data_IF_878258433195
#
_entry.id   IF_878258433195
#
_cell.length_a   1.000
_cell.length_b   1.000
_cell.length_c   1.000
_cell.angle_alpha   90.00
_cell.angle_beta   90.00
_cell.angle_gamma   90.00
#
_symmetry.space_group_name_H-M   'P 1'
#
loop_
_entity.id
_entity.type
_entity.pdbx_description
1 polymer ?
#
# COMPACT_ATOMS: atom_id res chain seq x y z
N UNK A 1 47.11 -0.11 40.60
CA UNK A 1 45.67 -0.44 40.88
C UNK A 1 45.03 -1.05 39.98
N UNK A 2 45.67 -1.94 39.08
CA UNK A 2 45.20 -3.18 38.08
C UNK A 2 43.33 -3.57 38.70
N UNK A 3 43.33 -4.05 39.76
CA UNK A 3 41.76 -4.03 40.21
C UNK A 3 40.27 -3.20 40.07
N UNK A 4 41.08 -2.12 40.41
CA UNK A 4 40.38 -0.56 40.01
C UNK A 4 39.95 -0.58 38.73
N UNK A 5 41.27 -0.59 37.63
CA UNK A 5 41.37 -0.31 36.25
C UNK A 5 40.03 -2.03 35.30
N UNK A 6 40.36 -2.40 36.15
CA UNK A 6 39.65 -4.18 35.69
C UNK A 6 38.34 -4.16 36.24
N UNK A 7 37.94 -3.54 37.00
CA UNK A 7 36.56 -3.35 37.22
C UNK A 7 35.48 -2.00 36.95
N UNK A 8 36.18 -1.04 36.00
CA UNK A 8 35.61 0.26 36.03
C UNK A 8 35.43 0.01 34.19
N UNK A 9 36.33 -1.32 33.42
CA UNK A 9 36.86 -1.63 32.51
C UNK A 9 35.50 -3.02 32.04
N UNK A 10 35.15 -3.50 32.98
CA UNK A 10 34.00 -4.30 33.17
C UNK A 10 32.84 -3.84 33.09
N UNK A 11 32.59 -2.40 34.74
CA UNK A 11 31.18 -2.27 34.22
C UNK A 11 31.41 -1.27 33.43
N UNK A 12 31.80 -0.52 32.35
CA UNK A 12 31.78 -0.14 31.00
C UNK A 12 31.36 -0.49 29.90
N UNK A 13 32.03 -1.78 29.98
CA UNK A 13 31.72 -2.67 28.87
C UNK A 13 30.04 -3.43 28.89
N UNK A 14 29.63 -3.67 30.34
CA UNK A 14 28.59 -3.98 30.59
C UNK A 14 27.30 -2.59 30.39
N UNK A 15 28.10 -1.74 30.33
CA UNK A 15 26.59 -0.36 29.76
C UNK A 15 26.77 -0.30 28.22
N UNK A 16 28.27 -0.14 27.85
CA UNK A 16 28.19 -0.45 26.58
C UNK A 16 27.16 -1.86 25.88
N UNK A 17 27.17 -2.63 26.35
CA UNK A 17 26.68 -4.10 25.71
C UNK A 17 25.03 -3.73 25.93
N UNK A 18 24.54 -3.12 27.15
CA UNK A 18 23.28 -2.49 27.44
C UNK A 18 22.59 -1.63 26.70
N UNK A 19 23.06 -0.66 26.30
CA UNK A 19 22.86 0.34 25.99
C UNK A 19 22.69 -0.55 24.25
N UNK A 20 23.62 -0.84 23.61
CA UNK A 20 23.71 -1.15 22.33
C UNK A 20 22.44 -2.21 22.22
N UNK A 21 22.34 -3.31 23.12
CA UNK A 21 21.44 -3.76 23.45
C UNK A 21 19.78 -3.20 23.16
N UNK A 22 19.78 -1.78 23.93
CA UNK A 22 18.65 -1.33 23.95
C UNK A 22 18.70 -0.72 22.83
N UNK A 23 19.26 -0.56 21.94
CA UNK A 23 19.07 0.96 20.74
C UNK A 23 18.67 -0.72 19.33
N UNK A 24 19.16 -1.05 19.59
CA UNK A 24 19.16 -2.74 18.74
C UNK A 24 17.93 -3.31 18.76
N UNK A 25 16.82 -3.11 19.98
CA UNK A 25 15.56 -3.75 20.41
C UNK A 25 14.65 -2.25 19.81
N UNK A 26 15.23 -1.15 20.17
CA UNK A 26 14.47 0.17 19.66
C UNK A 26 14.68 0.20 18.06
N UNK A 27 15.50 -0.09 17.41
CA UNK A 27 15.14 0.07 15.97
C UNK A 27 15.10 -1.31 15.94
N UNK A 28 14.47 -2.28 16.31
CA UNK A 28 13.95 -3.67 15.80
C UNK A 28 12.15 -3.18 15.58
N UNK A 29 12.35 -3.08 16.97
CA UNK A 29 10.67 -2.40 17.12
C UNK A 29 10.34 -1.25 16.18
N UNK A 30 10.70 -0.32 16.25
CA UNK A 30 10.65 0.90 15.29
C UNK A 30 10.48 0.60 13.76
N UNK A 31 11.32 -0.95 13.71
CA UNK A 31 11.43 -1.23 11.92
C UNK A 31 9.69 -2.45 12.05
N UNK A 32 9.89 -2.98 12.73
CA UNK A 32 8.73 -3.55 12.67
C UNK A 32 7.17 -3.03 12.80
N UNK A 33 7.39 -2.25 13.39
CA UNK A 33 5.77 -0.99 13.75
C UNK A 33 5.83 -0.86 12.04
N UNK A 34 6.60 -0.23 11.60
CA UNK A 34 6.82 0.23 10.33
C UNK A 34 6.56 -0.45 8.72
N UNK A 35 6.87 -1.82 9.51
CA UNK A 35 6.77 -2.68 8.64
C UNK A 35 5.28 -3.38 8.83
N UNK A 36 4.29 -2.85 10.00
CA UNK A 36 3.26 -3.16 10.14
C UNK A 36 2.57 -4.08 9.53
N UNK A 37 1.08 -4.79 9.39
CA UNK A 37 0.70 -5.14 8.16
C UNK A 37 0.36 -4.21 6.99
N UNK A 38 0.59 -4.41 6.18
CA UNK A 38 -0.35 -3.84 4.76
C UNK A 38 -1.33 -3.14 5.49
N UNK A 39 -1.73 -1.59 4.70
CA UNK A 39 -2.81 -0.94 4.85
C UNK A 39 -3.79 -1.97 4.14
N UNK A 40 -5.02 -2.15 4.82
CA UNK A 40 -6.09 -2.74 3.99
C UNK A 40 -7.47 -2.03 4.26
N UNK A 41 -8.12 -2.65 3.08
CA UNK A 41 -9.61 -1.73 2.83
C UNK A 41 -10.55 -2.54 3.60
N UNK A 42 -11.20 -2.47 4.43
CA UNK A 42 -11.75 -3.47 4.56
C UNK A 42 -13.84 -3.72 4.35
N UNK A 43 -13.73 -2.15 3.80
CA UNK A 43 -15.41 -1.89 3.50
C UNK A 43 -14.98 -0.70 1.87
N UNK A 44 -15.92 -0.93 1.54
CA UNK A 44 -16.30 0.61 0.42
C UNK A 44 -16.17 1.51 0.95
N UNK A 45 -16.43 1.97 2.32
CA UNK A 45 -15.85 3.42 3.13
C UNK A 45 -14.48 3.57 3.31
N UNK A 46 -13.74 2.69 3.45
CA UNK A 46 -11.84 2.61 3.72
C UNK A 46 -11.94 2.85 2.36
N UNK A 47 -12.13 2.46 1.28
CA UNK A 47 -12.69 2.79 -0.09
C UNK A 47 -12.27 4.25 -0.91
N UNK A 48 -13.64 4.37 -0.19
CA UNK A 48 -13.80 5.70 -0.99
C UNK A 48 -12.65 7.23 0.30
N UNK A 49 -12.74 6.50 1.28
CA UNK A 49 -11.67 7.56 2.50
C UNK A 49 -10.67 7.55 1.45
N UNK A 50 -9.77 6.59 1.33
CA UNK A 50 -8.57 6.21 0.53
C UNK A 50 -8.60 6.87 -1.01
N UNK A 51 -9.82 6.85 -1.72
CA UNK A 51 -9.97 7.63 -3.05
C UNK A 51 -9.56 9.15 -2.60
N UNK A 52 -10.74 9.79 -1.42
CA UNK A 52 -10.40 10.83 -1.35
C UNK A 52 -9.37 11.59 -1.06
N UNK A 53 -8.65 11.06 -0.32
CA UNK A 53 -6.89 11.35 0.52
C UNK A 53 -5.78 11.40 -0.96
N UNK A 54 -6.32 10.45 -2.13
CA UNK A 54 -5.45 10.20 -2.84
C UNK A 54 -5.78 11.17 -3.91
N UNK A 55 -7.16 11.10 -4.72
CA UNK A 55 -7.45 12.00 -5.21
C UNK A 55 -8.56 13.09 -4.67
N UNK A 56 -8.19 14.44 -3.97
CA UNK A 56 -9.16 14.82 -3.52
C UNK A 56 -10.62 15.15 -4.30
N UNK A 57 -11.48 14.83 -3.71
CA UNK A 57 -12.68 15.44 -4.07
C UNK A 57 -13.16 14.19 -5.53
N UNK A 58 -12.68 12.86 -5.48
CA UNK A 58 -12.82 11.94 -5.89
C UNK A 58 -14.33 11.50 -5.41
N UNK A 59 -15.56 11.27 -6.23
CA UNK A 59 -16.56 11.05 -5.68
C UNK A 59 -17.17 9.31 -6.52
N UNK A 60 -17.09 8.44 -6.00
CA UNK A 60 -17.05 6.87 -6.79
C UNK A 60 -18.45 6.38 -7.06
N UNK A 61 -18.55 6.00 -8.16
CA UNK A 61 -20.43 5.75 -8.14
C UNK A 61 -19.85 4.18 -8.41
N UNK A 62 -18.74 3.72 -8.52
CA UNK A 62 -18.54 2.49 -8.70
C UNK A 62 -17.56 2.11 -8.07
N UNK A 63 -17.81 1.56 -7.16
CA UNK A 63 -16.05 0.38 -6.58
C UNK A 63 -15.68 -0.94 -6.51
N UNK A 64 -14.59 -1.21 -6.45
CA UNK A 64 -14.32 -2.75 -6.65
C UNK A 64 -13.00 -2.95 -5.63
N UNK A 65 -13.82 -3.93 -4.61
CA UNK A 65 -12.75 -4.12 -3.72
C UNK A 65 -11.69 -5.61 -3.84
N UNK A 66 -10.49 -5.19 -3.56
CA UNK A 66 -9.54 -6.51 -3.77
C UNK A 66 -10.09 -7.44 -2.78
N UNK A 67 -10.33 -8.52 -2.62
CA UNK A 67 -10.69 -9.53 -1.87
C UNK A 67 -9.86 -9.63 -0.62
N UNK A 68 -8.38 -9.61 -0.68
CA UNK A 68 -8.06 -9.54 0.38
C UNK A 68 -7.56 -7.93 0.58
N UNK A 69 -8.21 -7.03 0.23
CA UNK A 69 -8.42 -5.62 0.87
C UNK A 69 -7.30 -4.90 0.36
N UNK A 70 -6.33 -5.43 -0.11
CA UNK A 70 -5.15 -4.62 -0.83
C UNK A 70 -4.78 -4.06 -2.06
N UNK A 71 -6.18 -3.35 -2.07
CA UNK A 71 -6.18 -1.89 -3.58
C UNK A 71 -7.51 -2.12 -3.96
N UNK A 72 -8.16 -1.68 -4.54
CA UNK A 72 -9.35 -0.85 -5.03
C UNK A 72 -8.95 -0.47 -6.50
N UNK A 73 -10.43 -0.50 -7.40
CA UNK A 73 -10.44 0.00 -8.58
C UNK A 73 -12.32 1.05 -8.57
N UNK A 74 -12.06 1.99 -8.59
CA UNK A 74 -12.93 3.06 -8.23
C UNK A 74 -13.19 3.83 -9.52
N UNK A 75 -14.58 4.34 -9.79
CA UNK A 75 -15.30 5.05 -11.19
C UNK A 75 -16.15 5.85 -10.58
N UNK A 76 -15.72 6.77 -11.31
CA UNK A 76 -16.65 8.54 -10.93
C UNK A 76 -17.53 8.60 -11.99
N UNK A 77 -18.61 9.24 -12.20
CA UNK A 77 -19.73 9.91 -12.88
C UNK A 77 -19.41 10.15 -14.25
N UNK A 78 -18.39 10.49 -14.31
CA UNK A 78 -17.55 11.07 -15.65
C UNK A 78 -16.85 10.07 -15.94
N UNK A 79 -16.96 8.81 -15.63
CA UNK A 79 -16.02 7.37 -16.01
C UNK A 79 -14.54 7.74 -15.94
N UNK A 80 -13.89 8.83 -14.97
CA UNK A 80 -12.42 8.66 -14.60
C UNK A 80 -12.35 7.16 -13.71
N UNK A 81 -11.37 6.46 -13.78
CA UNK A 81 -10.73 5.26 -13.40
C UNK A 81 -9.63 5.34 -12.48
N UNK A 82 -9.75 5.36 -10.99
CA UNK A 82 -8.54 5.70 -9.98
C UNK A 82 -8.27 3.69 -9.61
N UNK A 83 -7.09 3.66 -9.24
CA UNK A 83 -7.06 2.48 -9.00
C UNK A 83 -5.84 2.89 -8.21
N UNK A 84 -6.54 1.91 -6.85
CA UNK A 84 -5.47 1.84 -5.51
C UNK A 84 -5.15 1.28 -5.25
N UNK A 85 -3.62 0.85 -4.72
CA UNK A 85 -2.71 -0.06 -4.12
C UNK A 85 -1.91 0.28 -3.05
N UNK A 86 -1.49 -0.77 -2.12
CA UNK A 86 -0.37 -0.22 -1.17
C UNK A 86 0.74 0.25 -1.54
N UNK A 87 0.83 1.50 -0.45
CA UNK A 87 2.86 2.01 -0.59
C UNK A 87 2.98 2.85 0.83
N UNK A 88 4.01 1.57 1.28
CA UNK A 88 4.24 1.92 2.17
C UNK A 88 2.90 1.77 3.30
N UNK A 89 2.85 2.52 4.36
CA UNK A 89 1.47 2.70 5.13
C UNK A 89 0.19 3.01 4.50
N UNK A 90 0.06 3.59 3.70
CA UNK A 90 -0.90 4.06 2.66
C UNK A 90 -1.40 3.52 1.13
N UNK A 91 -2.40 4.26 0.86
CA UNK A 91 -2.70 3.62 -0.63
C UNK A 91 -2.27 4.75 -1.27
N UNK A 92 -1.64 4.87 -1.96
CA UNK A 92 -1.56 5.62 -3.41
C UNK A 92 -2.12 4.95 -4.82
N UNK A 93 -2.96 6.21 -5.42
CA UNK A 93 -4.07 6.32 -6.11
C UNK A 93 -3.66 7.17 -7.72
N UNK A 94 -3.64 6.16 -8.27
CA UNK A 94 -3.84 7.23 -9.76
C UNK A 94 -4.58 6.39 -10.81
N UNK A 95 -5.39 7.95 -11.25
CA UNK A 95 -6.17 8.31 -11.82
C UNK A 95 -5.58 7.43 -13.47
N UNK A 96 -6.22 6.31 -14.21
CA UNK A 96 -5.70 5.86 -15.60
C UNK A 96 -6.01 6.38 -16.34
N UNK A 97 -5.17 6.33 -17.49
CA UNK A 97 -4.44 7.10 -18.43
C UNK A 97 -5.31 6.02 -19.67
N UNK A 98 -5.85 6.89 -20.65
CA UNK A 98 -6.23 6.01 -22.16
C UNK A 98 -4.79 4.92 -22.55
N UNK A 99 -3.24 5.23 -22.15
CA UNK A 99 -3.02 4.07 -22.28
C UNK A 99 -3.19 2.57 -21.63
N UNK A 100 -3.86 3.00 -20.36
CA UNK A 100 -3.29 1.75 -19.28
C UNK A 100 -4.38 0.86 -19.98
N UNK A 101 -4.16 -0.81 -19.71
CA UNK A 101 -4.83 -1.70 -20.31
C UNK A 101 -5.47 -2.81 -19.06
N UNK A 102 -6.24 -3.43 -19.43
CA UNK A 102 -6.73 -4.48 -18.32
C UNK A 102 -6.95 -5.20 -19.15
N UNK A 103 -7.13 -6.71 -18.60
CA UNK A 103 -7.14 -7.86 -18.78
C UNK A 103 -8.06 -8.89 -17.74
N UNK A 104 -8.61 -9.90 -17.82
CA UNK A 104 -9.25 -10.31 -16.91
C UNK A 104 -8.67 -11.62 -16.88
N UNK A 105 -7.79 -12.40 -15.94
CA UNK A 105 -7.75 -13.53 -15.69
C UNK A 105 -8.39 -14.56 -14.26
N UNK A 106 -9.43 -15.41 -14.76
CA UNK A 106 -10.30 -16.06 -13.79
C UNK A 106 -10.84 -14.75 -12.98
N UNK A 107 -10.96 -14.57 -12.14
CA UNK A 107 -11.58 -13.82 -10.98
C UNK A 107 -10.57 -12.78 -10.42
N UNK A 108 -9.36 -12.49 -11.31
CA UNK A 108 -8.43 -10.95 -11.17
C UNK A 108 -8.76 -10.43 -12.47
N UNK A 109 -8.64 -9.05 -11.75
CA UNK A 109 -8.39 -8.07 -12.67
C UNK A 109 -6.91 -7.51 -12.37
N UNK A 110 -6.10 -7.53 -14.15
CA UNK A 110 -4.91 -7.22 -14.38
C UNK A 110 -5.38 -6.00 -15.26
N UNK A 111 -4.74 -5.18 -14.33
CA UNK A 111 -4.44 -3.69 -15.07
C UNK A 111 -3.26 -3.53 -15.57
N UNK A 112 -2.71 -3.04 -16.17
CA UNK A 112 -1.24 -2.15 -16.54
C UNK A 112 -1.17 -0.76 -16.43
N UNK A 113 -0.90 0.22 -15.83
CA UNK A 113 -1.44 1.18 -15.82
C UNK A 113 -0.28 2.19 -16.82
N UNK A 114 0.63 1.89 -17.52
CA UNK A 114 1.33 2.10 -18.59
C UNK A 114 2.56 3.10 -17.61
N UNK A 115 2.48 3.31 -16.72
CA UNK A 115 3.65 3.99 -15.74
C UNK A 115 4.24 3.06 -15.19
N UNK A 116 5.88 3.54 -15.49
CA UNK A 116 7.00 2.70 -15.26
C UNK A 116 6.85 2.72 -13.29
N UNK A 117 6.54 4.00 -12.64
CA UNK A 117 6.83 3.92 -10.99
C UNK A 117 5.22 3.01 -10.76
N UNK A 118 4.21 3.71 -10.88
CA UNK A 118 2.95 2.94 -10.56
C UNK A 118 2.54 1.70 -10.98
N UNK A 119 3.49 0.67 -12.31
CA UNK A 119 3.73 -0.46 -12.59
C UNK A 119 2.42 -0.66 -13.07
N UNK A 120 1.94 -2.27 -12.29
CA UNK A 120 0.96 -3.47 -12.87
C UNK A 120 0.69 -3.52 -11.65
N UNK A 121 -1.41 -3.64 -11.14
CA UNK A 121 -1.98 -4.11 -10.25
C UNK A 121 -2.52 -5.47 -10.72
N UNK A 122 -2.53 -6.52 -9.98
CA UNK A 122 -3.43 -7.38 -9.57
C UNK A 122 -4.78 -7.44 -8.43
N UNK A 123 -6.09 -7.43 -9.24
CA UNK A 123 -6.88 -7.79 -7.97
C UNK A 123 -8.00 -8.26 -8.41
N UNK A 124 -8.32 -9.19 -6.85
CA UNK A 124 -9.62 -10.26 -6.81
C UNK A 124 -10.56 -9.71 -6.60
N UNK A 125 -11.42 -9.65 -7.82
CA UNK A 125 -12.57 -8.97 -7.95
C UNK A 125 -13.69 -9.97 -8.19
N UNK A 126 -15.43 -9.52 -7.55
CA UNK A 126 -16.38 -10.28 -7.89
C UNK A 126 -16.78 -10.20 -9.47
N UNK A 127 -16.96 -8.98 -10.21
CA UNK A 127 -16.86 -8.77 -11.87
C UNK A 127 -15.81 -8.24 -11.88
N UNK A 128 -14.61 -9.02 -12.50
CA UNK A 128 -13.15 -8.21 -13.00
C UNK A 128 -13.54 -7.48 -14.38
N UNK A 129 -14.41 -8.37 -15.42
CA UNK A 129 -15.09 -8.33 -16.76
C UNK A 129 -15.49 -6.52 -16.77
N UNK A 130 -16.29 -6.65 -15.65
CA UNK A 130 -17.06 -5.10 -16.23
C UNK A 130 -15.78 -4.19 -15.67
N UNK A 131 -15.07 -4.19 -14.80
CA UNK A 131 -13.61 -3.33 -14.87
C UNK A 131 -12.78 -3.09 -16.23
N UNK A 132 -12.73 -4.28 -16.52
CA UNK A 132 -11.84 -4.35 -18.15
C UNK A 132 -12.49 -3.61 -18.73
N UNK A 133 -14.51 -3.20 -19.23
CA UNK A 133 -15.08 -2.44 -19.91
C UNK A 133 -14.52 -0.82 -19.51
N UNK A 134 -14.78 -0.76 -17.73
CA UNK A 134 -14.51 0.38 -17.56
C UNK A 134 -13.53 0.98 -17.93
N UNK A 135 -12.38 0.13 -17.83
CA UNK A 135 -10.78 0.73 -18.11
C UNK A 135 -10.51 0.99 -19.89
N UNK A 136 -11.17 0.45 -20.63
CA UNK A 136 -11.25 0.38 -21.71
C UNK A 136 -12.22 1.91 -22.64
N UNK A 137 -13.23 1.71 -21.49
CA UNK A 137 -13.80 2.98 -22.06
C UNK A 137 -13.07 4.53 -21.75
N UNK A 138 -11.49 4.15 -21.41
CA UNK A 138 -11.41 5.46 -21.10
C UNK A 138 -10.21 5.76 -22.23
N UNK A 139 -10.80 6.29 -23.12
CA UNK A 139 -10.50 6.72 -24.31
C UNK A 139 -10.61 7.81 -24.80
N UNK A 140 -10.83 8.86 -23.75
CA UNK A 140 -10.93 10.39 -24.46
C UNK A 140 -10.04 11.03 -23.43
#
# INVERSE_FOLDING_TARGET
>A
MPIACHMDFSAATLQFAGSLIAILALAGLAYWLKLGPPPQLADEEDARTAADEAVSGFAPVAIGLDRDGRGAILRDAGGRVLLLRPHGGHFAGRILTPQARASSDGEALVIDTAEKRFGAARLVLDDPRAWVRAVEAIKE
#
